data_IF_316179672476
#
_entry.id   IF_316179672476
#
_cell.length_a   1.000
_cell.length_b   1.000
_cell.length_c   1.000
_cell.angle_alpha   90.00
_cell.angle_beta   90.00
_cell.angle_gamma   90.00
#
_symmetry.space_group_name_H-M   'P 1'
#
loop_
_entity.id
_entity.type
_entity.pdbx_description
1 polymer ?
#
# COMPACT_ATOMS: atom_id res chain seq x y z
N UNK A 1 44.25 -12.35 -16.53
CA UNK A 1 43.37 -12.75 -15.64
C UNK A 1 42.30 -13.60 -16.71
N UNK A 2 42.09 -14.92 -16.17
CA UNK A 2 40.97 -15.61 -16.82
C UNK A 2 39.97 -15.54 -16.79
N UNK A 3 38.52 -14.87 -17.34
CA UNK A 3 37.45 -14.72 -17.15
C UNK A 3 36.73 -15.88 -16.98
N UNK A 4 35.63 -16.54 -15.56
CA UNK A 4 35.37 -17.69 -16.14
C UNK A 4 33.77 -17.57 -16.12
N UNK A 5 32.43 -17.79 -16.83
CA UNK A 5 31.05 -17.62 -17.46
C UNK A 5 30.55 -18.38 -15.90
N UNK A 6 30.17 -18.00 -15.11
CA UNK A 6 28.51 -18.50 -13.76
C UNK A 6 27.76 -18.66 -14.61
N UNK A 7 27.52 -20.08 -14.51
CA UNK A 7 25.80 -20.52 -15.12
C UNK A 7 25.38 -20.24 -14.14
N UNK A 8 23.63 -20.15 -14.24
CA UNK A 8 22.71 -19.69 -13.11
C UNK A 8 21.66 -20.74 -13.55
N UNK A 9 20.98 -21.21 -12.95
CA UNK A 9 19.90 -22.04 -12.76
C UNK A 9 18.16 -21.21 -12.99
N UNK A 10 17.98 -21.48 -14.14
CA UNK A 10 16.46 -20.72 -13.74
C UNK A 10 15.55 -20.77 -13.14
N UNK A 11 15.01 -22.23 -12.62
CA UNK A 11 14.02 -22.85 -11.58
C UNK A 11 14.39 -22.19 -10.28
N UNK A 12 15.51 -21.65 -9.88
CA UNK A 12 16.24 -21.06 -8.91
C UNK A 12 15.95 -20.14 -8.62
N UNK A 13 16.63 -19.17 -9.75
CA UNK A 13 16.35 -17.62 -9.39
C UNK A 13 14.81 -17.35 -9.40
N UNK A 14 14.03 -17.96 -10.45
CA UNK A 14 12.28 -17.95 -10.51
C UNK A 14 11.51 -18.14 -9.40
N UNK A 15 11.98 -19.27 -8.60
CA UNK A 15 11.84 -19.64 -7.22
C UNK A 15 12.02 -18.47 -6.04
N UNK A 16 13.45 -18.17 -6.07
CA UNK A 16 14.16 -16.92 -5.39
C UNK A 16 13.04 -15.66 -5.59
N UNK A 17 12.40 -15.22 -6.58
CA UNK A 17 11.60 -14.15 -6.81
C UNK A 17 10.62 -14.30 -6.64
N UNK A 18 9.73 -15.26 -6.37
CA UNK A 18 8.54 -15.92 -5.97
C UNK A 18 8.51 -15.94 -4.56
N UNK A 19 9.39 -15.60 -4.01
CA UNK A 19 9.56 -15.58 -2.16
C UNK A 19 9.82 -14.44 -1.66
N UNK A 20 10.03 -13.09 -2.67
CA UNK A 20 10.26 -12.18 -2.25
C UNK A 20 9.75 -10.87 -1.19
N UNK A 21 8.87 -12.01 -0.30
CA UNK A 21 8.03 -11.33 0.85
C UNK A 21 6.70 -10.62 0.03
N UNK A 22 6.32 -10.65 -0.78
CA UNK A 22 4.90 -9.48 -1.22
C UNK A 22 3.73 -10.27 -0.30
N UNK A 23 3.19 -9.54 -0.03
CA UNK A 23 1.52 -9.43 0.54
C UNK A 23 0.55 -9.58 -0.70
N UNK A 24 -0.39 -9.77 -0.81
CA UNK A 24 -1.58 -9.78 -2.19
C UNK A 24 -1.56 -8.69 -2.10
N UNK A 25 -1.80 -7.50 -1.46
CA UNK A 25 -1.97 -5.95 -1.34
C UNK A 25 -0.94 -5.17 -2.35
N UNK A 26 0.25 -5.58 -1.89
CA UNK A 26 1.57 -5.23 -2.65
C UNK A 26 1.77 -5.77 -3.67
N UNK A 27 1.48 -6.78 -4.28
CA UNK A 27 1.42 -7.29 -5.43
C UNK A 27 1.02 -7.11 -6.50
N UNK A 28 -0.28 -7.02 -6.05
CA UNK A 28 -1.68 -6.37 -6.41
C UNK A 28 -0.97 -5.18 -7.18
N UNK A 29 -0.63 -4.52 -6.20
CA UNK A 29 -0.65 -2.59 -6.43
C UNK A 29 0.64 -2.63 -7.49
N UNK A 30 2.14 -2.92 -7.38
CA UNK A 30 3.10 -3.43 -8.15
C UNK A 30 2.68 -3.63 -9.87
N UNK A 31 1.45 -4.03 -9.99
CA UNK A 31 0.97 -4.57 -11.23
C UNK A 31 0.49 -3.65 -11.29
N UNK A 32 -0.70 -2.66 -10.77
CA UNK A 32 -1.31 -1.70 -11.19
C UNK A 32 -0.43 -0.63 -11.53
N UNK A 33 0.60 -0.17 -11.06
CA UNK A 33 1.44 0.53 -11.10
C UNK A 33 2.24 0.52 -12.79
N UNK A 34 2.65 -0.52 -13.30
CA UNK A 34 2.46 -0.79 -14.60
C UNK A 34 1.18 -0.35 -15.84
N UNK A 35 0.27 -0.85 -15.01
CA UNK A 35 -1.02 -0.23 -16.41
C UNK A 35 -1.01 1.83 -15.83
N UNK A 36 -0.79 2.32 -14.75
CA UNK A 36 -0.61 3.45 -14.69
C UNK A 36 0.43 4.10 -15.31
N UNK A 37 1.63 3.69 -15.26
CA UNK A 37 3.03 4.02 -15.94
C UNK A 37 2.73 4.32 -17.67
N UNK A 38 1.89 3.13 -18.20
CA UNK A 38 1.67 2.95 -19.36
C UNK A 38 0.12 3.59 -20.34
N UNK A 39 0.14 4.87 -19.25
CA UNK A 39 -1.19 5.76 -19.72
C UNK A 39 -2.59 4.95 -19.67
N UNK A 40 -3.21 4.14 -18.65
CA UNK A 40 -4.39 3.32 -18.32
C UNK A 40 -5.18 4.38 -17.92
N UNK A 41 -6.25 4.79 -18.07
CA UNK A 41 -7.34 5.57 -17.82
C UNK A 41 -8.33 4.49 -16.87
N UNK A 42 -8.05 3.44 -17.19
CA UNK A 42 -9.33 2.49 -16.10
C UNK A 42 -8.26 0.65 -16.45
N UNK A 43 -8.18 1.02 -14.82
CA UNK A 43 -8.00 -0.40 -14.51
C UNK A 43 -8.84 -1.04 -13.52
N UNK A 44 -9.06 -2.60 -13.97
CA UNK A 44 -9.83 -3.57 -13.51
C UNK A 44 -9.12 -4.58 -12.80
N UNK A 45 -9.27 -4.67 -11.44
CA UNK A 45 -9.07 -6.05 -10.52
C UNK A 45 -9.87 -6.81 -10.68
N UNK A 46 -9.59 -7.92 -10.58
CA UNK A 46 -10.25 -9.36 -10.51
C UNK A 46 -10.14 -10.13 -9.47
N UNK A 47 -10.63 -10.33 -8.41
CA UNK A 47 -10.27 -11.92 -7.72
C UNK A 47 -10.95 -12.76 -8.29
N UNK A 48 -11.10 -13.80 -8.83
CA UNK A 48 -11.76 -14.40 -9.50
C UNK A 48 -11.86 -15.97 -8.38
N UNK A 49 -13.44 -16.38 -7.99
CA UNK A 49 -13.66 -17.42 -6.85
C UNK A 49 -13.08 -18.48 -7.55
N UNK A 50 -12.69 -19.31 -7.08
CA UNK A 50 -12.95 -20.90 -7.54
C UNK A 50 -14.52 -21.23 -6.81
N UNK A 51 -14.75 -22.06 -8.01
CA UNK A 51 -16.22 -22.86 -7.59
C UNK A 51 -16.00 -23.96 -6.87
N UNK A 52 -15.86 -23.96 -5.42
CA UNK A 52 -15.97 -25.07 -4.72
C UNK A 52 -17.36 -25.74 -4.74
N UNK A 53 -17.09 -27.21 -4.23
CA UNK A 53 -18.59 -27.64 -3.87
C UNK A 53 -19.44 -26.58 -2.98
N UNK A 54 -20.91 -26.85 -3.23
CA UNK A 54 -21.73 -26.15 -2.17
C UNK A 54 -21.58 -26.11 -0.34
N UNK A 55 -21.06 -28.12 -0.47
CA UNK A 55 -20.42 -28.21 1.06
C UNK A 55 -19.53 -28.32 1.95
N UNK A 56 -18.47 -27.51 1.02
CA UNK A 56 -17.39 -27.09 1.97
C UNK A 56 -17.28 -25.00 2.08
N UNK A 57 -17.81 -25.08 3.35
CA UNK A 57 -17.77 -23.18 3.82
C UNK A 57 -16.35 -22.88 3.96
N UNK A 58 -15.17 -23.59 3.87
CA UNK A 58 -14.08 -23.26 5.18
C UNK A 58 -13.46 -22.89 3.72
N UNK A 59 -13.09 -23.05 2.75
CA UNK A 59 -11.86 -22.54 2.23
C UNK A 59 -12.56 -21.73 0.74
N UNK A 60 -11.93 -20.17 1.11
CA UNK A 60 -12.51 -19.56 -0.14
C UNK A 60 -11.52 -19.36 -1.27
N UNK A 61 -11.40 -20.55 -2.08
CA UNK A 61 -10.14 -20.25 -2.83
C UNK A 61 -10.09 -19.58 -3.98
N UNK A 62 -8.75 -18.49 -4.02
CA UNK A 62 -9.05 -18.02 -5.37
C UNK A 62 -8.56 -18.83 -6.40
N UNK A 63 -9.34 -18.76 -7.94
CA UNK A 63 -9.00 -19.03 -9.00
C UNK A 63 -8.12 -18.37 -9.89
N UNK A 64 -8.21 -16.94 -9.99
CA UNK A 64 -7.06 -16.40 -10.25
C UNK A 64 -7.10 -14.77 -10.01
N UNK A 65 -6.15 -14.30 -10.01
CA UNK A 65 -6.59 -12.22 -10.81
C UNK A 65 -6.21 -12.48 -11.98
N UNK A 66 -7.19 -10.93 -11.90
CA UNK A 66 -7.16 -10.65 -13.85
C UNK A 66 -6.80 -9.08 -13.30
N UNK A 67 -5.73 -8.33 -13.80
CA UNK A 67 -5.73 -6.66 -13.91
C UNK A 67 -5.83 -6.59 -15.24
N UNK A 68 -6.39 -5.82 -15.45
CA UNK A 68 -7.10 -5.14 -16.91
C UNK A 68 -6.81 -3.82 -17.14
N UNK A 69 -6.18 -3.36 -18.46
CA UNK A 69 -6.09 -2.09 -18.12
C UNK A 69 -6.46 -1.31 -19.68
N UNK A 70 -6.50 -0.30 -20.07
CA UNK A 70 -6.62 0.38 -21.46
C UNK A 70 -5.65 1.35 -21.99
N UNK A 71 -4.59 0.77 -21.47
CA UNK A 71 -3.28 1.68 -21.66
C UNK A 71 -2.98 1.18 -23.21
N UNK A 72 -1.73 2.14 -23.64
CA UNK A 72 -1.04 1.87 -24.50
C UNK A 72 -0.82 0.53 -25.11
N UNK A 73 -0.73 -1.00 -24.32
CA UNK A 73 -0.91 -1.79 -24.37
C UNK A 73 0.79 -2.39 -24.82
N UNK A 74 1.08 -3.82 -25.79
CA UNK A 74 2.24 -3.82 -26.04
C UNK A 74 2.36 -4.52 -27.70
N UNK A 75 3.31 -4.60 -28.19
CA UNK A 75 3.42 -5.59 -29.49
C UNK A 75 4.13 -6.87 -28.59
N UNK A 76 4.65 -8.04 -29.86
CA UNK A 76 5.26 -8.99 -29.04
C UNK A 76 6.53 -8.75 -28.74
N UNK A 77 7.07 -7.85 -29.11
CA UNK A 77 9.06 -7.61 -28.93
C UNK A 77 8.34 -7.00 -27.47
N UNK A 78 7.31 -6.04 -27.38
CA UNK A 78 7.08 -5.51 -25.77
C UNK A 78 6.88 -6.61 -24.92
N UNK A 79 5.14 -7.30 -24.86
CA UNK A 79 5.32 -8.57 -24.11
C UNK A 79 6.54 -9.42 -23.49
N UNK A 80 7.29 -10.30 -24.83
CA UNK A 80 8.58 -10.53 -24.50
C UNK A 80 9.94 -9.88 -23.53
N UNK A 81 9.77 -8.65 -23.97
CA UNK A 81 10.44 -7.87 -22.93
C UNK A 81 10.26 -8.02 -21.55
N UNK A 82 8.66 -7.29 -21.34
CA UNK A 82 7.94 -7.54 -20.08
C UNK A 82 8.56 -8.86 -19.17
N UNK A 83 8.41 -10.16 -20.16
CA UNK A 83 9.00 -11.17 -19.21
C UNK A 83 10.45 -11.07 -19.17
N UNK A 84 11.17 -10.70 -19.61
CA UNK A 84 12.83 -10.73 -19.86
C UNK A 84 13.07 -10.33 -18.08
N UNK A 85 14.25 -11.29 -17.52
CA UNK A 85 14.91 -11.20 -15.99
C UNK A 85 15.50 -9.58 -16.56
N UNK A 86 15.70 -8.41 -16.15
CA UNK A 86 17.09 -7.78 -16.07
C UNK A 86 16.67 -6.78 -17.45
N UNK A 87 15.82 -6.85 -18.19
CA UNK A 87 16.16 -6.35 -19.65
C UNK A 87 17.04 -4.74 -19.42
N UNK A 88 18.11 -4.84 -20.29
CA UNK A 88 19.07 -4.01 -20.25
C UNK A 88 18.54 -2.53 -21.30
N UNK A 89 17.54 -2.66 -21.87
CA UNK A 89 17.20 -2.13 -22.92
C UNK A 89 16.11 -1.20 -22.79
N UNK A 90 15.31 -0.83 -21.84
CA UNK A 90 14.55 -0.25 -21.44
C UNK A 90 15.18 0.87 -20.37
N UNK A 91 15.16 2.08 -21.04
CA UNK A 91 15.49 3.42 -20.40
C UNK A 91 14.18 3.81 -19.48
N UNK A 92 14.26 3.73 -18.20
CA UNK A 92 13.04 3.65 -17.40
C UNK A 92 13.00 5.56 -16.94
N UNK A 93 12.08 6.08 -17.40
CA UNK A 93 12.16 7.85 -16.96
C UNK A 93 12.57 7.86 -15.42
N UNK A 94 12.58 8.74 -15.07
CA UNK A 94 12.76 9.23 -14.07
C UNK A 94 11.84 9.38 -13.08
N UNK A 95 10.49 9.49 -14.05
CA UNK A 95 8.87 10.11 -13.31
C UNK A 95 8.78 8.01 -13.12
N UNK A 96 9.30 7.20 -13.38
CA UNK A 96 8.67 5.89 -13.80
C UNK A 96 8.19 5.32 -12.00
N UNK A 97 7.32 4.57 -12.01
CA UNK A 97 7.00 4.31 -10.86
C UNK A 97 7.65 2.72 -10.69
N UNK A 98 8.24 2.25 -12.00
CA UNK A 98 9.38 0.58 -11.81
C UNK A 98 10.28 1.46 -12.24
N UNK A 99 11.40 0.94 -11.76
CA UNK A 99 12.92 0.98 -11.58
C UNK A 99 13.82 0.01 -12.23
N UNK A 100 13.51 -1.33 -12.07
CA UNK A 100 14.39 -2.50 -12.41
C UNK A 100 13.47 -3.96 -13.11
N UNK A 101 12.78 -3.90 -13.60
CA UNK A 101 12.34 -4.77 -14.42
C UNK A 101 11.89 -6.12 -14.04
N UNK A 102 11.72 -6.62 -12.84
CA UNK A 102 11.59 -7.87 -11.96
C UNK A 102 10.26 -7.29 -11.49
N UNK A 103 9.57 -6.01 -10.91
CA UNK A 103 8.04 -5.88 -10.55
C UNK A 103 6.85 -6.98 -10.62
N UNK A 104 7.19 -6.51 -11.97
CA UNK A 104 5.69 -7.49 -12.40
C UNK A 104 5.63 -9.28 -12.39
N UNK A 105 7.00 -9.76 -12.69
CA UNK A 105 7.13 -11.00 -12.39
C UNK A 105 7.43 -11.52 -10.92
N UNK A 106 8.12 -10.50 -10.31
CA UNK A 106 8.16 -11.58 -8.81
C UNK A 106 6.80 -10.82 -7.51
N UNK A 107 6.10 -9.99 -8.24
CA UNK A 107 4.92 -9.65 -7.75
C UNK A 107 3.68 -10.77 -8.78
N UNK A 108 4.11 -11.23 -9.47
CA UNK A 108 3.00 -12.25 -9.98
C UNK A 108 3.16 -13.26 -9.38
N UNK A 109 4.38 -14.19 -9.55
CA UNK A 109 5.22 -15.37 -9.03
C UNK A 109 4.82 -15.21 -7.41
N UNK A 110 5.18 -14.48 -6.91
CA UNK A 110 4.26 -14.58 -5.52
C UNK A 110 3.54 -14.72 -4.99
N UNK A 111 1.95 -14.70 -6.36
CA UNK A 111 0.67 -15.39 -5.88
C UNK A 111 0.24 -16.37 -6.53
N UNK A 112 1.13 -16.70 -7.70
CA UNK A 112 1.12 -17.80 -8.37
C UNK A 112 2.07 -18.32 -9.17
N UNK A 113 1.58 -19.36 -9.80
CA UNK A 113 2.85 -20.16 -10.78
C UNK A 113 2.90 -20.31 -12.11
N UNK A 114 1.38 -19.65 -12.72
CA UNK A 114 1.21 -19.17 -13.93
C UNK A 114 1.08 -17.42 -13.78
N UNK A 115 1.60 -17.20 -14.95
CA UNK A 115 1.65 -15.89 -15.60
C UNK A 115 1.30 -15.65 -17.02
N UNK A 116 0.27 -14.99 -17.42
CA UNK A 116 -0.40 -14.67 -18.34
C UNK A 116 -0.57 -13.42 -18.83
N UNK A 117 -0.01 -13.20 -19.81
CA UNK A 117 -0.05 -11.18 -20.26
C UNK A 117 -0.83 -11.45 -22.02
N UNK A 118 -1.45 -11.32 -22.11
CA UNK A 118 -2.56 -10.81 -23.05
C UNK A 118 -2.62 -9.18 -23.13
N UNK A 119 -2.01 -9.13 -24.81
CA UNK A 119 -1.67 -7.25 -25.18
C UNK A 119 -2.00 -7.19 -26.01
N UNK A 120 -2.22 -5.92 -26.65
CA UNK A 120 -2.19 -5.42 -27.76
C UNK A 120 -2.27 -3.69 -28.11
N UNK A 121 -1.29 -3.58 -29.02
CA UNK A 121 -1.46 -1.95 -29.10
C UNK A 121 -1.84 -1.46 -30.13
N UNK A 122 -2.85 -2.22 -30.45
CA UNK A 122 -3.64 -1.56 -31.72
C UNK A 122 -3.49 -2.47 -33.01
N UNK A 123 -2.89 -3.46 -33.07
CA UNK A 123 -2.53 -4.55 -33.99
C UNK A 123 -2.92 -5.62 -34.07
N UNK A 124 -3.47 -6.21 -32.97
CA UNK A 124 -4.69 -7.33 -32.39
C UNK A 124 -4.06 -8.06 -31.30
N UNK A 125 -4.67 -8.18 -30.15
CA UNK A 125 -4.17 -8.99 -29.18
C UNK A 125 -2.99 -10.12 -29.16
N UNK A 126 -2.25 -10.25 -28.65
CA UNK A 126 -1.59 -11.96 -28.28
C UNK A 126 -1.45 -12.09 -26.84
N UNK A 127 -1.41 -13.19 -27.08
CA UNK A 127 -1.27 -14.27 -26.15
C UNK A 127 0.27 -14.91 -25.36
N UNK A 128 0.74 -14.57 -24.27
CA UNK A 128 2.14 -15.45 -24.07
C UNK A 128 2.37 -15.85 -22.25
N UNK A 129 2.51 -16.89 -22.06
CA UNK A 129 2.51 -17.48 -20.54
C UNK A 129 3.70 -17.80 -20.12
N UNK A 130 3.55 -18.13 -18.90
CA UNK A 130 4.89 -18.64 -18.33
C UNK A 130 4.63 -19.42 -17.18
N UNK A 131 4.97 -20.77 -17.54
CA UNK A 131 4.39 -21.64 -15.92
C UNK A 131 5.88 -22.26 -15.38
N UNK A 132 5.98 -21.43 -14.03
CA UNK A 132 7.38 -21.91 -13.56
C UNK A 132 7.61 -23.43 -13.13
N UNK A 133 6.06 -24.59 -13.14
CA UNK A 133 6.49 -25.71 -12.67
C UNK A 133 6.94 -26.35 -14.14
N UNK A 134 6.97 -26.00 -15.47
CA UNK A 134 7.55 -26.35 -16.44
C UNK A 134 9.20 -25.65 -16.81
N UNK A 135 9.27 -24.87 -15.76
CA UNK A 135 10.85 -24.20 -16.11
C UNK A 135 11.84 -25.27 -15.14
N UNK A 136 12.25 -25.68 -15.49
CA UNK A 136 13.71 -26.41 -15.54
C UNK A 136 15.54 -25.85 -15.34
N UNK A 137 15.74 -25.84 -16.65
CA UNK A 137 17.38 -25.33 -16.54
C UNK A 137 17.23 -23.83 -18.02
N UNK A 138 15.76 -23.69 -18.73
CA UNK A 138 16.04 -22.28 -18.81
C UNK A 138 14.74 -21.70 -19.42
N UNK A 139 14.44 -20.30 -18.90
CA UNK A 139 13.79 -19.55 -19.17
C UNK A 139 12.89 -19.50 -20.13
N UNK A 140 11.98 -19.42 -20.58
CA UNK A 140 10.55 -19.61 -21.76
C UNK A 140 9.48 -19.08 -21.71
N UNK A 141 9.07 -18.38 -22.18
CA UNK A 141 7.38 -18.28 -22.51
C UNK A 141 7.08 -18.56 -23.53
N UNK A 142 5.48 -18.92 -23.54
CA UNK A 142 4.55 -20.17 -24.91
C UNK A 142 3.74 -19.18 -25.06
N UNK A 143 4.02 -18.73 -26.66
CA UNK A 143 3.10 -18.09 -27.52
C UNK A 143 1.16 -19.19 -27.09
N UNK A 144 0.34 -18.67 -26.88
CA UNK A 144 -1.11 -19.37 -26.68
C UNK A 144 -2.00 -18.46 -27.60
N UNK A 145 -2.95 -19.46 -28.68
CA UNK A 145 -3.98 -18.51 -29.11
C UNK A 145 -5.21 -17.93 -27.83
N UNK A 146 -6.02 -17.03 -28.27
CA UNK A 146 -6.77 -16.57 -27.51
C UNK A 146 -8.05 -17.36 -26.86
N UNK A 147 -8.52 -17.51 -26.14
CA UNK A 147 -9.77 -18.26 -25.78
C UNK A 147 -10.81 -17.85 -25.66
N UNK A 148 -12.12 -18.62 -26.18
CA UNK A 148 -13.76 -17.08 -25.76
C UNK A 148 -13.65 -16.85 -25.13
N UNK A 149 -12.95 -17.15 -23.49
CA UNK A 149 -12.96 -16.51 -22.37
C UNK A 149 -12.13 -15.20 -22.41
N UNK A 150 -10.78 -15.41 -22.78
CA UNK A 150 -9.99 -13.88 -23.00
C UNK A 150 -10.40 -12.93 -24.37
N UNK A 151 -11.70 -13.63 -25.13
CA UNK A 151 -11.93 -12.38 -26.58
C UNK A 151 -13.49 -12.02 -25.37
N UNK A 152 -14.40 -12.40 -24.72
CA UNK A 152 -15.34 -12.02 -23.75
C UNK A 152 -14.54 -10.95 -23.03
N UNK A 153 -13.44 -11.23 -22.27
CA UNK A 153 -12.89 -10.54 -21.39
C UNK A 153 -12.22 -9.15 -21.84
N UNK A 154 -11.70 -9.36 -23.18
CA UNK A 154 -10.87 -8.13 -24.05
C UNK A 154 -12.19 -7.01 -24.72
N UNK A 155 -13.36 -7.98 -24.87
CA UNK A 155 -14.42 -7.33 -25.26
C UNK A 155 -15.12 -6.45 -24.43
N UNK A 156 -15.59 -6.93 -23.40
CA UNK A 156 -15.96 -6.46 -21.88
C UNK A 156 -14.98 -4.95 -21.42
N UNK A 157 -14.00 -5.14 -21.39
CA UNK A 157 -13.57 -4.32 -20.40
C UNK A 157 -12.05 -3.30 -21.27
N UNK A 158 -11.99 -3.89 -22.57
CA UNK A 158 -10.94 -3.27 -23.33
C UNK A 158 -11.34 -2.26 -24.59
N UNK A 159 -11.70 -1.08 -24.56
CA UNK A 159 -12.36 -0.40 -25.27
C UNK A 159 -11.40 0.33 -26.70
N UNK A 160 -11.27 0.00 -27.44
CA UNK A 160 -10.21 0.85 -28.62
C UNK A 160 -9.07 -0.29 -29.13
N UNK A 161 -9.32 -1.40 -28.48
CA UNK A 161 -8.17 -2.14 -29.30
C UNK A 161 -7.02 -2.32 -28.79
N UNK A 162 -6.89 -1.25 -27.65
CA UNK A 162 -5.28 -0.87 -27.47
C UNK A 162 -5.71 -1.50 -25.52
N UNK A 163 -4.58 -2.27 -24.81
CA UNK A 163 -4.61 -2.28 -23.53
C UNK A 163 -3.80 -4.04 -23.14
N UNK A 164 -3.81 -4.28 -21.51
CA UNK A 164 -3.38 -5.55 -21.24
C UNK A 164 -4.17 -6.15 -20.07
N UNK A 165 -3.88 -7.37 -20.35
CA UNK A 165 -4.36 -8.38 -19.32
C UNK A 165 -3.36 -8.83 -18.57
N UNK A 166 -3.78 -9.05 -17.50
CA UNK A 166 -2.64 -9.60 -16.50
C UNK A 166 -3.33 -10.87 -15.51
N UNK A 167 -3.17 -12.22 -15.82
CA UNK A 167 -3.62 -13.13 -15.44
C UNK A 167 -2.37 -13.81 -14.99
N UNK A 168 -2.84 -14.20 -13.30
CA UNK A 168 -2.03 -15.08 -12.34
C UNK A 168 -2.99 -16.01 -12.03
N UNK A 169 -2.74 -17.25 -12.19
CA UNK A 169 -3.54 -18.72 -12.10
C UNK A 169 -2.31 -19.49 -11.24
N UNK A 170 -3.08 -20.50 -10.70
CA UNK A 170 -2.21 -21.74 -10.14
C UNK A 170 -2.02 -21.02 -8.67
N UNK A 171 -2.53 -20.04 -8.09
CA UNK A 171 -2.55 -19.81 -6.78
C UNK A 171 -2.17 -20.57 -5.71
N UNK A 172 -1.23 -19.71 -5.13
CA UNK A 172 -0.69 -19.83 -3.66
C UNK A 172 -1.12 -19.65 -2.43
N UNK A 173 -3.03 -20.43 -2.34
CA UNK A 173 -3.79 -20.29 -1.59
C UNK A 173 -3.25 -20.01 -0.37
N UNK A 174 -2.37 -20.60 0.59
CA UNK A 174 -1.80 -20.06 1.90
C UNK A 174 -1.56 -18.95 2.31
N UNK A 175 -1.21 -17.97 1.35
CA UNK A 175 -1.12 -16.39 1.34
C UNK A 175 -2.53 -15.68 1.68
N UNK A 176 -3.72 -16.45 1.30
CA UNK A 176 -5.15 -16.01 1.22
C UNK A 176 -5.75 -16.55 2.39
N UNK A 177 -5.61 -16.40 4.07
CA UNK A 177 -6.59 -16.98 4.93
C UNK A 177 -8.38 -16.76 4.62
N UNK A 178 -8.54 -15.84 3.85
CA UNK A 178 -9.71 -15.25 3.98
C UNK A 178 -10.17 -14.43 2.64
N UNK A 179 -10.85 -14.74 1.65
CA UNK A 179 -11.40 -14.25 0.53
C UNK A 179 -11.96 -12.88 0.79
N UNK A 180 -12.99 -12.74 1.86
CA UNK A 180 -13.70 -11.84 2.52
C UNK A 180 -12.50 -10.64 2.59
N UNK A 181 -11.75 -10.83 3.63
CA UNK A 181 -10.61 -10.20 4.51
C UNK A 181 -9.89 -9.53 3.32
N UNK A 182 -9.20 -10.05 2.30
CA UNK A 182 -8.47 -10.21 0.87
C UNK A 182 -8.73 -8.87 0.48
N UNK A 183 -10.07 -9.29 0.19
CA UNK A 183 -10.78 -8.02 -1.10
C UNK A 183 -11.25 -7.05 -0.03
N UNK A 184 -11.59 -7.03 0.89
CA UNK A 184 -11.87 -5.75 1.79
C UNK A 184 -10.43 -4.52 1.99
N UNK A 185 -9.52 -5.68 2.73
CA UNK A 185 -8.14 -4.99 3.05
C UNK A 185 -7.51 -4.37 1.53
N UNK A 186 -7.52 -5.24 0.20
CA UNK A 186 -6.99 -4.64 -0.91
C UNK A 186 -8.20 -3.28 -0.91
N UNK A 187 -9.02 -3.00 -1.38
CA UNK A 187 -10.07 -2.30 -1.76
C UNK A 187 -9.89 -1.03 -0.93
N UNK A 188 -9.54 -0.81 0.43
CA UNK A 188 -8.74 0.01 1.70
C UNK A 188 -7.30 0.57 1.07
N UNK A 189 -6.14 -0.60 0.69
CA UNK A 189 -4.98 -0.31 0.49
C UNK A 189 -5.08 0.51 -1.05
N UNK A 190 -5.50 -0.08 -1.78
CA UNK A 190 -5.78 0.35 -3.06
C UNK A 190 -6.35 2.20 -2.94
N UNK A 191 -7.07 2.31 -2.33
CA UNK A 191 -7.80 3.70 -2.15
C UNK A 191 -7.05 4.84 -1.67
N UNK A 192 -5.83 3.77 -0.69
CA UNK A 192 -4.70 5.11 -0.13
C UNK A 192 -3.39 5.19 -1.12
N UNK A 193 -2.97 4.08 -1.53
CA UNK A 193 -1.92 3.81 -2.70
C UNK A 193 -1.97 4.80 -3.65
N UNK A 194 -3.15 4.68 -4.55
CA UNK A 194 -3.46 5.50 -5.51
C UNK A 194 -4.52 7.07 -5.40
N UNK A 195 -4.67 7.32 -4.12
CA UNK A 195 -5.27 8.43 -3.95
C UNK A 195 -5.27 9.83 -4.94
N UNK A 196 -4.17 10.16 -5.28
CA UNK A 196 -3.96 11.10 -6.02
C UNK A 196 -4.17 10.80 -7.73
N UNK A 197 -4.25 9.42 -7.91
CA UNK A 197 -4.02 9.19 -8.94
C UNK A 197 -5.86 9.26 -9.92
N UNK A 198 -6.27 8.26 -8.53
CA UNK A 198 -8.08 8.62 -8.18
C UNK A 198 -8.81 9.91 -8.32
N UNK A 199 -8.28 10.71 -7.73
CA UNK A 199 -8.83 12.06 -7.45
C UNK A 199 -8.30 13.06 -8.85
N UNK A 200 -7.25 12.73 -9.53
CA UNK A 200 -6.85 12.83 -11.12
C UNK A 200 -7.46 12.70 -12.20
N UNK A 201 -9.14 11.29 -11.62
CA UNK A 201 -9.19 11.00 -13.00
C UNK A 201 -9.69 9.20 -13.59
N UNK A 202 -8.17 8.48 -12.80
CA UNK A 202 -8.29 7.13 -12.91
C UNK A 202 -9.61 6.70 -12.53
N UNK A 203 -10.08 5.47 -13.29
CA UNK A 203 -10.72 4.63 -12.94
C UNK A 203 -10.34 3.21 -12.71
N UNK A 204 -10.65 3.12 -11.31
CA UNK A 204 -9.74 2.15 -10.27
C UNK A 204 -11.06 0.79 -10.21
N UNK A 205 -11.37 -0.13 -10.14
CA UNK A 205 -12.14 -1.14 -9.93
C UNK A 205 -11.57 -1.88 -9.45
N UNK A 206 -12.49 -2.70 -8.44
CA UNK A 206 -12.26 -4.34 -7.56
C UNK A 206 -13.53 -5.40 -7.81
N UNK A 207 -13.13 -5.98 -8.38
CA UNK A 207 -14.69 -6.94 -8.69
C UNK A 207 -15.99 -5.88 -9.05
N UNK A 208 -15.58 -5.56 -10.53
CA UNK A 208 -16.44 -4.10 -10.72
C UNK A 208 -17.11 -3.32 -9.94
N UNK A 209 -16.36 -2.96 -8.77
CA UNK A 209 -17.28 -2.59 -7.47
C UNK A 209 -15.89 -0.65 -7.61
N UNK A 210 -16.05 0.57 -7.90
CA UNK A 210 -15.61 1.41 -8.19
C UNK A 210 -14.23 1.37 -6.54
N UNK A 211 -13.01 1.67 -6.92
CA UNK A 211 -12.43 1.58 -5.48
C UNK A 211 -12.40 3.06 -5.13
N UNK A 212 -13.01 3.63 -4.12
CA UNK A 212 -13.09 4.84 -3.93
C UNK A 212 -11.55 5.64 -3.11
N UNK A 213 -11.23 6.50 -3.86
CA UNK A 213 -10.01 7.77 -2.85
C UNK A 213 -10.04 7.66 -1.51
N UNK A 214 -9.33 7.61 -0.93
CA UNK A 214 -9.33 7.05 0.71
C UNK A 214 -7.84 8.28 1.38
N UNK A 215 -8.35 9.33 1.75
CA UNK A 215 -7.34 10.42 2.54
C UNK A 215 -7.13 10.07 3.90
N UNK A 216 -6.09 9.73 4.06
CA UNK A 216 -5.25 9.09 5.62
C UNK A 216 -5.30 10.19 6.52
N UNK A 217 -5.33 11.70 5.63
CA UNK A 217 -5.50 12.63 6.64
C UNK A 217 -6.66 13.52 6.88
N UNK A 218 -7.68 12.76 6.28
CA UNK A 218 -8.97 13.06 6.12
C UNK A 218 -9.50 14.85 6.22
N UNK A 219 -8.44 15.40 5.09
CA UNK A 219 -8.37 16.77 4.65
C UNK A 219 -9.59 17.81 4.44
N UNK A 220 -11.09 17.19 4.15
CA UNK A 220 -12.04 17.66 3.51
C UNK A 220 -12.93 18.24 5.16
N UNK A 221 -12.68 17.16 5.72
CA UNK A 221 -12.87 17.51 7.17
C UNK A 221 -12.46 18.20 8.02
N UNK A 222 -10.94 18.38 7.97
CA UNK A 222 -10.28 18.94 8.63
C UNK A 222 -10.16 20.33 8.28
N UNK A 223 -10.36 21.06 7.24
CA UNK A 223 -11.03 22.49 6.41
C UNK A 223 -12.35 22.34 7.12
N UNK A 224 -13.06 21.60 6.89
CA UNK A 224 -14.52 22.49 7.61
C UNK A 224 -14.80 22.66 8.85
N UNK A 225 -13.65 21.74 9.59
CA UNK A 225 -13.44 22.16 11.04
C UNK A 225 -12.69 23.41 11.33
N UNK A 226 -12.22 23.84 10.15
CA UNK A 226 -11.23 24.83 10.37
C UNK A 226 -9.70 25.22 10.54
N UNK A 227 -9.13 25.95 10.71
CA UNK A 227 -7.62 25.65 10.82
C UNK A 227 -7.49 26.00 11.96
N UNK A 228 -7.02 25.01 13.19
CA UNK A 228 -7.09 25.54 14.62
C UNK A 228 -5.20 25.81 14.70
N UNK A 229 -4.63 26.03 14.10
CA UNK A 229 -3.22 25.78 14.42
C UNK A 229 -3.16 26.96 15.41
N UNK A 230 -3.83 27.87 15.87
CA UNK A 230 -3.55 29.36 16.52
C UNK A 230 -4.75 29.33 17.62
N UNK A 231 -5.16 28.23 17.73
CA UNK A 231 -6.16 28.20 19.33
C UNK A 231 -5.76 27.44 19.84
N UNK A 232 -6.08 27.63 21.41
CA UNK A 232 -5.65 26.63 22.35
C UNK A 232 -7.04 25.31 21.86
N UNK A 233 -6.89 24.41 22.76
CA UNK A 233 -7.03 22.89 22.74
C UNK A 233 -8.93 23.38 23.61
N UNK A 234 -9.72 23.45 23.29
CA UNK A 234 -10.56 23.08 24.22
C UNK A 234 -11.66 22.08 24.20
N UNK A 235 -12.42 21.80 25.27
CA UNK A 235 -13.26 20.32 25.30
C UNK A 235 -13.98 19.85 23.77
N UNK A 236 -14.37 20.36 23.47
CA UNK A 236 -15.22 20.39 21.91
C UNK A 236 -14.29 19.67 20.74
N UNK A 237 -13.13 20.66 21.06
CA UNK A 237 -12.21 20.73 19.92
C UNK A 237 -11.31 19.36 19.84
N UNK A 238 -11.35 18.74 20.79
CA UNK A 238 -10.21 17.35 20.99
C UNK A 238 -10.91 16.29 20.35
N UNK A 239 -12.35 16.45 19.88
CA UNK A 239 -13.25 15.71 19.15
C UNK A 239 -13.44 15.54 17.10
N UNK A 240 -12.29 16.64 16.80
CA UNK A 240 -12.55 17.28 15.79
C UNK A 240 -10.99 16.75 14.65
N UNK A 241 -11.60 16.85 13.75
CA UNK A 241 -10.36 16.35 12.98
C UNK A 241 -9.67 17.91 13.19
N UNK A 242 -8.28 17.80 13.25
CA UNK A 242 -7.71 19.33 12.82
C UNK A 242 -6.15 19.38 11.82
N UNK A 243 -6.15 20.23 11.27
CA UNK A 243 -4.89 20.40 10.48
C UNK A 243 -4.03 21.77 11.56
N UNK A 244 -2.64 20.40 11.06
CA UNK A 244 -1.50 21.02 12.14
C UNK A 244 -0.48 21.89 11.34
N UNK A 245 -0.43 21.33 10.48
CA UNK A 245 0.27 21.96 9.45
C UNK A 245 0.13 21.67 7.71
N UNK A 246 0.58 22.07 6.75
CA UNK A 246 0.71 22.18 5.48
C UNK A 246 1.87 23.29 4.89
N UNK A 247 2.85 22.44 4.79
CA UNK A 247 4.29 23.49 4.43
C UNK A 247 5.39 22.67 3.43
N UNK A 248 5.87 23.19 2.44
CA UNK A 248 7.37 22.50 2.56
C UNK A 248 8.30 22.39 3.55
N UNK A 249 9.00 21.04 3.09
CA UNK A 249 10.02 20.48 4.05
C UNK A 249 11.49 21.00 2.99
N UNK A 250 11.62 21.67 4.28
CA UNK A 250 13.51 21.79 3.57
C UNK A 250 14.20 21.40 3.95
N UNK A 251 15.09 20.32 3.30
CA UNK A 251 16.01 19.89 3.68
C UNK A 251 17.55 20.00 2.43
N UNK A 252 18.22 20.80 3.91
CA UNK A 252 19.49 21.50 3.27
C UNK A 252 20.47 20.79 2.37
N UNK A 253 20.12 19.87 1.40
CA UNK A 253 21.06 19.13 0.71
C UNK A 253 21.54 19.67 -0.72
N UNK A 254 22.52 19.80 -1.44
CA UNK A 254 22.72 20.02 -2.53
C UNK A 254 22.70 18.61 -3.73
N UNK A 255 22.14 18.54 -4.63
CA UNK A 255 20.76 19.36 -4.97
C UNK A 255 19.36 19.75 -4.21
N UNK A 256 18.89 20.74 -4.51
CA UNK A 256 17.57 21.44 -3.60
C UNK A 256 16.46 19.96 -3.68
N UNK A 257 16.01 19.63 -2.86
CA UNK A 257 15.27 18.75 -2.47
C UNK A 257 13.53 19.19 -2.64
N UNK A 258 12.46 18.76 -3.69
CA UNK A 258 11.68 19.13 -3.82
C UNK A 258 10.80 17.96 -2.89
N UNK A 259 10.21 18.53 -1.53
CA UNK A 259 9.66 17.74 -0.61
C UNK A 259 7.95 18.77 0.24
N UNK A 260 6.99 18.12 0.46
CA UNK A 260 6.26 18.69 1.32
C UNK A 260 5.36 17.97 2.29
N UNK A 261 5.00 18.42 3.69
CA UNK A 261 4.76 17.97 4.46
C UNK A 261 3.36 18.36 4.67
N UNK A 262 2.07 17.59 5.25
CA UNK A 262 0.77 17.78 5.79
C UNK A 262 0.53 17.26 6.97
N UNK A 263 -0.11 17.59 7.85
CA UNK A 263 0.07 16.87 9.10
C UNK A 263 -1.54 17.35 9.69
N UNK A 264 -2.51 16.02 9.72
CA UNK A 264 -3.56 15.84 10.70
C UNK A 264 -3.91 15.26 12.26
N UNK A 265 -4.33 15.78 12.96
CA UNK A 265 -4.82 15.62 14.08
C UNK A 265 -6.55 14.76 14.28
N UNK A 266 -6.32 13.79 14.08
CA UNK A 266 -7.47 12.62 14.15
C UNK A 266 -8.39 13.39 15.63
N UNK A 267 -9.52 12.37 15.67
CA UNK A 267 -10.29 12.69 17.39
C UNK A 267 -9.88 11.88 17.98
N UNK A 268 -9.71 11.67 19.49
CA UNK A 268 -9.00 10.82 20.42
C UNK A 268 -10.06 9.99 20.83
N UNK A 269 -9.48 8.51 21.16
CA UNK A 269 -10.21 7.46 21.17
C UNK A 269 -11.15 7.16 22.78
N UNK A 270 -10.23 8.37 23.65
CA UNK A 270 -10.87 8.47 24.99
C UNK A 270 -11.89 9.51 24.79
N UNK A 271 -12.36 10.12 23.72
CA UNK A 271 -13.35 11.32 23.72
C UNK A 271 -14.37 11.33 22.59
N UNK A 272 -15.24 10.82 22.42
CA UNK A 272 -16.30 10.56 21.60
C UNK A 272 -17.09 11.61 21.41
N UNK A 273 -18.02 11.91 20.67
CA UNK A 273 -18.47 13.37 20.69
C UNK A 273 -19.21 14.01 21.91
N UNK A 274 -19.22 15.02 22.26
CA UNK A 274 -20.00 15.43 23.69
C UNK A 274 -21.35 15.41 23.72
N UNK A 275 -22.31 15.30 22.33
CA UNK A 275 -23.59 14.73 22.39
C UNK A 275 -23.50 13.14 22.83
N UNK A 276 -22.98 12.54 23.06
CA UNK A 276 -23.30 11.43 23.49
C UNK A 276 -23.77 10.28 22.17
N UNK A 277 -23.47 10.90 21.11
CA UNK A 277 -24.17 9.58 19.82
C UNK A 277 -23.62 9.05 19.07
N UNK A 278 -22.07 9.61 19.49
CA UNK A 278 -20.96 8.30 18.88
C UNK A 278 -20.45 7.41 19.98
N UNK A 279 -20.15 6.20 19.78
CA UNK A 279 -19.79 5.35 20.71
C UNK A 279 -18.27 5.62 20.31
N UNK A 280 -16.81 5.28 21.31
CA UNK A 280 -15.64 4.91 21.10
C UNK A 280 -15.50 4.00 19.84
N UNK A 281 -15.82 2.58 19.37
CA UNK A 281 -15.62 2.02 18.76
C UNK A 281 -15.56 2.46 17.53
N UNK A 282 -17.09 3.32 16.93
CA UNK A 282 -17.87 3.84 15.42
C UNK A 282 -16.46 4.90 15.39
N UNK A 283 -16.30 5.94 16.05
CA UNK A 283 -14.95 6.37 16.03
C UNK A 283 -12.99 6.02 15.46
N UNK A 284 -12.76 5.39 16.14
CA UNK A 284 -11.86 4.35 15.85
C UNK A 284 -12.00 3.72 14.61
N UNK A 285 -12.95 3.21 14.60
CA UNK A 285 -13.76 2.46 13.08
C UNK A 285 -13.29 2.77 11.78
N UNK A 286 -14.28 4.22 11.88
CA UNK A 286 -14.64 5.33 10.68
C UNK A 286 -13.26 6.16 10.76
N UNK A 287 -11.72 6.43 11.65
CA UNK A 287 -11.26 6.72 11.30
C UNK A 287 -9.61 6.02 11.56
N UNK A 288 -9.81 4.54 11.30
CA UNK A 288 -9.09 3.76 11.41
C UNK A 288 -7.89 3.72 12.20
N UNK A 289 -8.09 4.01 13.66
CA UNK A 289 -7.44 4.80 14.36
C UNK A 289 -6.78 3.61 15.42
N UNK A 290 -6.03 3.35 14.87
CA UNK A 290 -5.12 2.25 15.97
C UNK A 290 -3.61 2.07 15.48
N UNK A 291 -2.75 1.13 16.16
CA UNK A 291 -0.94 1.06 16.31
C UNK A 291 -0.75 0.81 14.63
N UNK A 292 -1.08 0.47 13.47
CA UNK A 292 -0.66 0.19 12.45
C UNK A 292 -0.84 1.15 11.53
N UNK A 293 -2.03 2.50 12.42
CA UNK A 293 -2.10 3.53 10.84
C UNK A 293 -1.84 4.85 11.18
N UNK A 294 -0.96 4.88 12.26
CA UNK A 294 -0.30 6.34 12.78
C UNK A 294 1.04 6.60 12.31
N UNK A 295 1.63 7.52 11.51
CA UNK A 295 2.75 8.03 11.32
C UNK A 295 2.37 8.66 10.12
N UNK A 296 3.88 8.69 9.32
CA UNK A 296 4.07 9.30 7.96
C UNK A 296 3.56 8.48 6.66
N UNK A 297 2.65 8.55 6.09
CA UNK A 297 2.11 8.29 4.74
C UNK A 297 2.99 8.79 3.95
N UNK A 298 4.21 7.65 2.85
CA UNK A 298 4.74 8.80 1.94
C UNK A 298 4.61 8.40 0.72
N UNK A 299 4.54 9.53 0.08
CA UNK A 299 4.13 9.50 -1.79
C UNK A 299 5.68 10.08 -2.64
N UNK A 300 5.87 9.10 -3.48
CA UNK A 300 6.78 9.60 -4.26
C UNK A 300 6.27 9.65 -5.82
N UNK A 301 6.02 10.95 -6.50
CA UNK A 301 5.28 10.77 -7.68
C UNK A 301 3.74 10.26 -7.40
N UNK A 302 3.17 10.81 -6.56
CA UNK A 302 1.64 10.86 -6.34
C UNK A 302 1.17 8.93 -5.87
N UNK A 303 2.31 8.19 -6.17
CA UNK A 303 2.31 6.54 -5.56
C UNK A 303 2.74 6.79 -3.81
N UNK A 304 2.12 6.00 -3.28
CA UNK A 304 2.28 5.66 -1.65
C UNK A 304 3.41 5.04 -1.70
N UNK A 305 4.35 4.82 -1.31
CA UNK A 305 5.71 4.34 -1.03
C UNK A 305 5.71 3.83 0.52
N UNK A 306 5.44 4.40 1.22
CA UNK A 306 5.59 3.59 2.73
C UNK A 306 4.29 4.11 3.24
N UNK A 307 3.72 2.98 4.12
CA UNK A 307 2.21 3.39 4.92
C UNK A 307 2.45 3.38 6.68
N UNK A 308 2.33 4.88 6.92
CA UNK A 308 2.19 5.01 8.56
C UNK A 308 3.60 4.81 9.04
N UNK A 309 4.68 5.25 8.38
CA UNK A 309 5.95 5.50 8.92
C UNK A 309 6.47 6.18 9.82
N UNK A 310 6.92 5.86 10.83
CA UNK A 310 7.79 6.58 11.92
C UNK A 310 8.93 7.09 12.33
N UNK A 311 10.15 6.32 11.14
CA UNK A 311 11.21 6.90 11.23
C UNK A 311 12.43 6.74 12.10
N UNK A 312 12.35 5.28 12.60
CA UNK A 312 13.24 4.77 14.00
C UNK A 312 12.74 5.88 14.92
N UNK A 313 11.59 6.21 15.19
CA UNK A 313 11.33 6.98 16.57
C UNK A 313 11.10 8.48 16.42
N UNK A 314 11.33 9.01 15.09
CA UNK A 314 10.58 10.37 15.29
C UNK A 314 9.24 10.41 15.76
N UNK A 315 8.36 9.26 15.41
CA UNK A 315 7.19 9.37 16.16
C UNK A 315 6.96 8.04 17.16
N UNK A 316 7.20 8.64 18.71
CA UNK A 316 7.26 6.70 19.20
C UNK A 316 5.85 6.22 19.33
N UNK A 317 6.20 5.03 19.29
CA UNK A 317 5.51 3.86 19.76
C UNK A 317 4.80 3.91 21.26
N UNK A 318 3.67 4.68 20.86
CA UNK A 318 2.83 5.06 22.29
C UNK A 318 1.56 5.29 21.77
N UNK A 319 0.16 4.96 22.40
CA UNK A 319 -1.06 5.34 22.00
C UNK A 319 -1.21 6.64 22.04
N UNK A 320 -0.72 7.53 22.88
CA UNK A 320 -0.82 9.05 22.83
C UNK A 320 -0.47 9.65 21.24
N UNK A 321 -0.14 9.05 19.99
CA UNK A 321 0.06 9.33 19.17
C UNK A 321 -1.02 8.48 17.95
N UNK A 322 -1.67 7.45 17.95
CA UNK A 322 -2.35 6.88 17.42
C UNK A 322 -3.20 7.72 16.91
N UNK A 323 -3.75 9.00 16.95
CA UNK A 323 -4.52 9.81 16.20
C UNK A 323 -3.82 10.60 15.41
N UNK A 324 -2.29 10.57 15.65
CA UNK A 324 -1.39 11.54 14.63
C UNK A 324 -1.56 11.01 12.65
N UNK A 325 -1.70 11.63 11.95
CA UNK A 325 -1.43 11.27 10.74
C UNK A 325 -0.74 12.19 9.68
N UNK A 326 0.15 11.74 9.49
CA UNK A 326 1.14 12.93 8.50
C UNK A 326 1.51 12.29 7.25
N UNK A 327 1.27 13.41 6.01
CA UNK A 327 1.53 12.81 4.48
C UNK A 327 2.69 13.56 4.26
N UNK A 328 3.59 12.67 3.44
CA UNK A 328 5.21 13.20 2.76
C UNK A 328 4.96 13.73 1.25
N UNK A 329 4.85 14.28 0.91
CA UNK A 329 5.03 14.60 -1.06
C UNK A 329 6.66 14.21 -0.84
N UNK A 330 7.40 13.80 -2.00
CA UNK A 330 8.20 13.45 -2.59
C UNK A 330 8.15 13.36 -4.41
N UNK A 331 9.00 14.17 -4.78
CA UNK A 331 9.04 13.82 -6.41
C UNK A 331 10.61 12.87 -6.14
N UNK A 332 11.23 13.06 -7.74
CA UNK A 332 12.45 12.31 -8.37
C UNK A 332 13.62 12.91 -7.35
N UNK A 333 13.69 14.10 -7.02
CA UNK A 333 14.76 14.59 -6.44
C UNK A 333 14.74 14.52 -4.94
N UNK A 334 13.80 13.78 -4.04
CA UNK A 334 14.53 13.30 -3.14
C UNK A 334 15.08 11.77 -2.85
N UNK A 335 15.25 11.24 -4.25
CA UNK A 335 15.42 9.61 -3.89
C UNK A 335 16.24 9.11 -3.07
N UNK A 336 17.53 10.29 -2.79
CA UNK A 336 18.91 9.75 -2.24
C UNK A 336 18.33 10.44 -0.56
N UNK A 337 17.74 11.72 -0.79
CA UNK A 337 17.51 11.97 0.99
C UNK A 337 16.68 11.26 1.83
N UNK A 338 15.69 10.62 1.25
CA UNK A 338 15.00 9.36 1.67
C UNK A 338 15.60 7.90 1.56
N UNK A 339 16.36 7.95 0.43
CA UNK A 339 17.04 6.47 0.09
C UNK A 339 16.24 5.33 0.15
N UNK A 340 15.04 5.79 -0.95
CA UNK A 340 13.93 5.00 -1.76
C UNK A 340 14.74 3.88 -2.12
N UNK A 341 14.23 2.42 -1.48
CA UNK A 341 14.69 1.12 -2.35
C UNK A 341 14.16 0.64 -3.18
N UNK A 342 14.42 -0.23 -3.88
CA UNK A 342 14.08 -0.97 -4.70
C UNK A 342 12.33 -2.01 -4.70
N UNK A 343 12.67 -2.11 -3.31
CA UNK A 343 10.97 -3.09 -3.33
C UNK A 343 10.17 -2.04 -2.52
N UNK A 344 10.48 -0.13 -2.12
CA UNK A 344 9.47 0.55 -1.99
C UNK A 344 9.00 0.16 -0.30
N UNK A 345 10.21 -0.47 0.29
CA UNK A 345 9.16 -1.33 1.69
C UNK A 345 10.20 -0.64 2.80
N UNK A 346 11.25 -0.05 2.57
CA UNK A 346 11.79 0.63 3.82
C UNK A 346 12.63 1.93 3.25
N UNK A 347 11.71 3.09 3.84
CA UNK A 347 12.52 4.02 3.74
C UNK A 347 13.82 4.28 5.10
N UNK A 348 14.87 5.09 4.50
CA UNK A 348 15.46 5.23 5.72
C UNK A 348 16.48 6.71 5.63
N UNK A 349 16.22 7.68 6.47
CA UNK A 349 16.27 9.15 6.50
C UNK A 349 17.57 9.23 6.28
N UNK A 350 18.64 9.97 5.42
CA UNK A 350 19.81 10.89 5.21
C UNK A 350 19.72 11.99 6.30
N UNK A 351 20.70 12.05 6.80
CA UNK A 351 21.09 12.82 8.33
C UNK A 351 20.13 14.31 8.26
N UNK A 352 20.12 14.71 6.98
CA UNK A 352 19.74 16.04 6.72
C UNK A 352 18.07 15.91 6.61
N UNK A 353 17.32 15.01 5.96
CA UNK A 353 16.20 14.67 5.69
C UNK A 353 15.30 14.37 7.13
N UNK A 354 16.42 13.64 8.31
CA UNK A 354 15.85 13.47 9.82
C UNK A 354 15.82 14.61 10.29
N UNK A 355 16.99 15.38 10.04
CA UNK A 355 17.07 16.82 11.19
C UNK A 355 15.88 17.44 10.81
N UNK A 356 15.41 17.87 9.19
CA UNK A 356 14.50 18.59 8.80
C UNK A 356 13.22 17.82 9.25
N UNK A 357 12.84 16.54 9.60
CA UNK A 357 11.59 15.95 10.00
C UNK A 357 11.91 15.78 11.31
N UNK A 358 12.67 15.95 11.99
CA UNK A 358 12.85 16.04 13.77
C UNK A 358 11.83 17.02 14.02
N UNK A 359 12.75 18.21 13.50
CA UNK A 359 12.54 19.50 13.86
C UNK A 359 10.43 19.72 14.18
N UNK A 360 10.27 19.36 12.61
CA UNK A 360 8.67 19.68 12.57
C UNK A 360 7.61 18.49 13.63
N UNK A 361 8.28 16.80 13.69
CA UNK A 361 7.58 15.53 14.23
C UNK A 361 7.44 16.31 15.93
N UNK A 362 8.65 17.18 16.59
CA UNK A 362 8.62 17.16 17.80
C UNK A 362 7.49 18.37 18.28
N UNK A 363 7.27 18.97 17.38
CA UNK A 363 5.97 20.48 17.28
C UNK A 363 4.52 19.33 17.51
N UNK A 364 4.47 18.45 16.39
CA UNK A 364 3.21 17.53 16.27
C UNK A 364 3.27 16.70 17.36
N UNK A 365 4.44 16.06 18.00
CA UNK A 365 4.06 14.98 19.06
C UNK A 365 3.89 15.75 20.53
N UNK A 366 4.17 17.20 20.18
CA UNK A 366 3.65 17.67 21.64
C UNK A 366 2.50 18.13 21.45
N UNK A 367 1.85 18.62 19.98
CA UNK A 367 0.73 19.09 19.89
C UNK A 367 -0.27 17.77 20.39
N UNK A 368 -0.17 15.92 19.96
CA UNK A 368 -0.53 15.35 19.97
C UNK A 368 -1.04 14.53 21.20
N UNK A 369 0.12 14.69 22.26
CA UNK A 369 0.24 14.25 23.60
C UNK A 369 -0.60 15.36 24.29
N UNK A 370 -0.62 16.34 24.56
CA UNK A 370 -1.43 17.59 24.71
C UNK A 370 -2.82 17.22 24.53
N UNK A 371 -3.16 17.09 23.29
CA UNK A 371 -4.36 16.79 23.10
C UNK A 371 -5.08 15.13 23.82
N UNK A 372 -4.11 14.16 24.01
CA UNK A 372 -4.49 13.18 24.11
C UNK A 372 -4.85 13.33 25.81
N UNK A 373 -3.82 14.08 26.62
CA UNK A 373 -3.96 14.44 27.96
C UNK A 373 -5.46 15.30 28.34
N UNK A 374 -5.69 15.92 27.63
CA UNK A 374 -6.95 16.89 27.50
C UNK A 374 -8.06 15.93 27.40
N UNK A 375 -8.18 15.55 26.52
CA UNK A 375 -8.96 13.72 25.81
C UNK A 375 -9.23 12.82 27.82
N UNK A 376 -8.37 12.60 27.77
CA UNK A 376 -8.25 11.78 29.13
C UNK A 376 -9.01 12.85 30.21
N UNK A 377 -8.67 13.87 30.73
CA UNK A 377 -9.29 14.67 31.28
C UNK A 377 -10.42 15.01 31.06
N UNK A 378 -10.69 15.33 29.94
CA UNK A 378 -12.38 15.51 29.70
C UNK A 378 -13.56 14.84 30.14
N UNK A 379 -12.89 12.90 29.41
CA UNK A 379 -13.33 11.92 30.11
C UNK A 379 -13.68 11.76 31.22
N UNK A 380 -12.27 11.87 32.34
CA UNK A 380 -12.81 12.06 33.81
C UNK A 380 -13.55 13.06 33.77
N UNK A 381 -13.96 13.98 33.80
CA UNK A 381 -14.57 14.65 34.32
C UNK A 381 -15.96 14.68 33.96
N UNK A 382 -16.40 14.13 32.57
CA UNK A 382 -17.86 13.79 32.33
C UNK A 382 -18.05 12.14 32.99
N UNK A 383 -17.12 11.69 33.19
CA UNK A 383 -17.86 10.25 33.97
C UNK A 383 -17.91 10.23 35.65
N UNK A 384 -17.57 11.53 35.97
CA UNK A 384 -17.19 11.96 37.58
C UNK A 384 -15.81 10.42 38.25
N UNK A 385 -15.39 10.86 39.82
CA UNK A 385 -14.46 10.80 39.73
C UNK A 385 -14.65 8.63 39.84
N UNK A 386 -15.04 8.26 39.18
CA UNK A 386 -14.13 6.57 39.34
C UNK A 386 -13.66 6.28 38.26
N UNK A 387 -12.16 6.43 39.06
CA UNK A 387 -10.29 5.92 38.53
C UNK A 387 -10.31 4.53 38.08
N UNK A 388 -10.73 4.21 38.28
CA UNK A 388 -10.42 2.26 38.29
C UNK A 388 -11.15 2.04 37.35
N UNK A 389 -12.33 2.46 36.76
CA UNK A 389 -13.50 1.79 35.49
C UNK A 389 -12.86 2.78 34.30
N UNK A 390 -12.18 3.94 34.43
CA UNK A 390 -11.71 4.57 33.24
C UNK A 390 -10.15 3.78 32.87
N UNK A 391 -9.81 3.10 33.61
CA UNK A 391 -8.32 2.38 33.51
C UNK A 391 -8.63 1.13 32.79
N UNK A 392 -9.70 0.45 33.49
CA UNK A 392 -10.38 -1.00 32.45
C UNK A 392 -10.76 -0.56 31.12
N UNK A 393 -11.93 0.69 30.66
CA UNK A 393 -12.23 0.77 29.62
C UNK A 393 -11.21 1.05 28.33
N UNK A 394 -10.41 1.69 29.36
CA UNK A 394 -9.18 2.21 28.25
C UNK A 394 -8.48 0.89 27.93
N UNK A 395 -8.24 0.00 29.28
CA UNK A 395 -7.83 -1.47 29.11
C UNK A 395 -8.26 -2.59 27.99
N UNK A 396 -9.62 -2.69 27.84
CA UNK A 396 -10.63 -3.40 27.73
C UNK A 396 -10.86 -2.18 25.85
N UNK A 397 -10.79 -1.52 25.90
CA UNK A 397 -10.79 -0.96 24.53
C UNK A 397 -9.37 -1.03 23.39
N UNK A 398 -8.53 -1.45 24.48
CA UNK A 398 -6.93 -1.85 23.57
C UNK A 398 -6.74 -3.15 23.40
N UNK A 399 -7.75 -3.92 23.48
CA UNK A 399 -7.70 -5.60 22.65
C UNK A 399 -7.55 -5.02 21.34
N UNK A 400 -5.94 -5.30 21.46
CA UNK A 400 -5.46 -5.20 19.88
C UNK A 400 -5.90 -6.78 18.91
N UNK A 401 -6.16 -6.56 18.04
CA UNK A 401 -6.82 -7.51 16.94
C UNK A 401 -4.96 -8.08 16.98
N UNK A 402 -5.25 -9.16 17.16
CA UNK A 402 -3.90 -9.94 16.57
C UNK A 402 -3.35 -9.60 15.26
N UNK A 403 -1.82 -9.40 15.71
CA UNK A 403 -0.95 -8.75 14.62
C UNK A 403 -0.90 -9.51 13.37
N UNK A 404 -0.75 -8.87 12.17
CA UNK A 404 -0.93 -9.58 10.86
C UNK A 404 0.28 -10.56 11.16
N UNK A 405 -0.08 -11.79 10.27
CA UNK A 405 1.06 -12.74 10.36
C UNK A 405 1.92 -12.10 9.12
N UNK A 406 2.90 -11.85 9.93
CA UNK A 406 4.07 -11.88 9.24
C UNK A 406 4.90 -10.66 9.97
N UNK A 407 5.24 -10.21 11.11
CA UNK A 407 6.11 -9.50 11.92
C UNK A 407 5.91 -10.18 13.46
N UNK A 408 6.48 -11.47 13.80
CA UNK A 408 6.73 -11.46 15.22
C UNK A 408 8.16 -11.61 14.65
N UNK A 409 8.56 -10.83 15.98
CA UNK A 409 9.40 -10.54 16.18
C UNK A 409 10.19 -11.71 17.48
N UNK A 410 10.99 -12.46 17.37
CA UNK A 410 10.90 -13.68 17.92
C UNK A 410 11.54 -13.22 19.37
N UNK A 411 10.97 -13.39 20.59
CA UNK A 411 11.59 -13.41 22.07
C UNK A 411 12.73 -13.18 22.59
N UNK A 412 13.51 -12.89 23.18
CA UNK A 412 14.84 -12.79 23.22
C UNK A 412 14.92 -14.31 24.10
N UNK A 413 13.96 -14.79 24.45
CA UNK A 413 14.15 -16.39 24.71
C UNK A 413 14.65 -17.26 24.03
N UNK A 414 13.89 -17.39 22.81
CA UNK A 414 13.74 -17.94 21.54
C UNK A 414 14.86 -17.80 20.67
N UNK A 415 16.18 -16.90 20.85
CA UNK A 415 17.30 -16.96 20.42
C UNK A 415 18.24 -17.45 21.25
N UNK A 416 17.95 -18.06 22.45
CA UNK A 416 18.87 -18.74 23.45
C UNK A 416 18.61 -20.85 23.01
N UNK A 417 17.56 -20.85 21.89
CA UNK A 417 17.67 -21.98 21.90
C UNK A 417 18.39 -23.11 20.49
N UNK A 418 18.80 -21.54 19.86
CA UNK A 418 19.36 -21.70 18.99
C UNK A 418 21.43 -21.78 17.77
N UNK A 419 21.79 -21.20 19.82
CA UNK A 419 23.44 -21.74 19.29
C UNK A 419 23.41 -22.71 20.16
#
# INVERSE_FOLDING_TARGET
MSRQDLGWNASRVLFGLSRIGYTPQSAIADIVDNSITNSASNVHVKIVKERIDLSDNRKNNIKEYLIIDDGCGMDKQGVLAAFELGNNDFVYSEDSLSKFGLGLKSASFSQGNILEIISSNGEGFIKFKVDLKTIEDSYFCTEEDLTDEDEELIDKNIIGGKGTIIRITDIHQNNHPSLKNTVSELEYRLGIIYYYFINDGISLTLNDELVEKYDVLFTDEAEQNGNLNEHEWSGKEVCWIKKLTSQALDIHSTPSVSASVEVTQLPHPPIHSLDGESEPAKIRKKYKIESGNYGYYVYRNKRLISWAERFNGLIPQDQDYFSFRGRILLDSTADDAFNIDVKKSSLTLSEEARDALSDLSDEYKRKSKKSWQRATELKKQMLGDEPNQIANDIASELDIPDMLPGEAIPSPEEEKEKL
#
